data_IF_348468823727
#
_entry.id   IF_348468823727
#
_cell.length_a   1.000
_cell.length_b   1.000
_cell.length_c   1.000
_cell.angle_alpha   90.00
_cell.angle_beta   90.00
_cell.angle_gamma   90.00
#
_symmetry.space_group_name_H-M   'P 1'
#
loop_
_entity.id
_entity.type
_entity.pdbx_description
1 polymer ?
#
# COMPACT_ATOMS: atom_id res chain seq x y z
N UNK A 1 -7.80 3.57 -9.47
CA UNK A 1 -8.69 2.22 -8.95
C UNK A 1 -10.38 2.43 -8.80
N UNK A 2 -10.94 2.24 -9.97
CA UNK A 2 -11.95 2.27 -10.71
C UNK A 2 -12.97 0.92 -9.63
N UNK A 3 -13.87 1.54 -9.17
CA UNK A 3 -14.88 0.67 -8.54
C UNK A 3 -15.09 -0.63 -8.75
N UNK A 4 -15.07 -1.19 -7.41
CA UNK A 4 -16.18 -2.21 -7.16
C UNK A 4 -15.18 -3.88 -8.01
N UNK A 5 -14.04 -4.11 -8.62
CA UNK A 5 -13.62 -5.29 -8.29
C UNK A 5 -13.13 -6.08 -6.93
N UNK A 6 -14.01 -6.51 -6.02
CA UNK A 6 -13.19 -7.54 -4.87
C UNK A 6 -12.12 -8.09 -4.97
N UNK A 7 -11.08 -7.44 -4.17
CA UNK A 7 -9.35 -7.81 -4.13
C UNK A 7 -9.98 -9.16 -3.59
N UNK A 8 -9.74 -10.39 -4.28
CA UNK A 8 -10.08 -12.06 -3.57
C UNK A 8 -8.70 -12.14 -3.01
N UNK A 9 -9.08 -12.47 -1.63
CA UNK A 9 -8.16 -13.08 -0.63
C UNK A 9 -8.11 -14.59 -1.43
N UNK A 10 -6.96 -15.37 -1.74
CA UNK A 10 -6.42 -16.44 -1.77
C UNK A 10 -6.26 -17.04 -0.62
N UNK A 11 -5.54 -16.14 0.19
CA UNK A 11 -4.69 -17.27 1.67
C UNK A 11 -4.22 -15.89 2.50
N UNK A 12 -3.88 -16.33 3.31
CA UNK A 12 -2.89 -15.86 4.15
C UNK A 12 -2.07 -16.34 5.35
N UNK A 13 -0.42 -16.03 5.18
CA UNK A 13 0.13 -16.84 5.88
C UNK A 13 0.37 -15.99 7.14
N UNK A 14 0.61 -16.81 8.50
CA UNK A 14 0.61 -16.04 9.98
C UNK A 14 2.13 -16.20 10.14
N UNK A 15 3.28 -15.60 10.64
CA UNK A 15 4.31 -15.81 11.12
C UNK A 15 4.04 -15.04 12.45
N UNK A 16 3.92 -15.96 13.56
CA UNK A 16 4.76 -15.22 14.85
C UNK A 16 5.54 -14.76 15.18
N UNK A 17 6.01 -13.67 15.51
CA UNK A 17 7.62 -12.57 15.87
C UNK A 17 7.08 -11.98 17.28
N UNK A 18 8.32 -12.19 18.18
CA UNK A 18 8.47 -11.60 19.81
C UNK A 18 7.39 -10.62 19.85
N UNK A 19 7.37 -9.80 18.80
CA UNK A 19 6.45 -8.51 19.36
C UNK A 19 4.64 -8.55 18.58
N UNK A 20 5.11 -9.03 17.63
CA UNK A 20 3.71 -9.08 17.35
C UNK A 20 3.05 -10.41 16.04
N UNK A 21 2.27 -10.98 15.68
CA UNK A 21 1.65 -11.84 14.43
C UNK A 21 1.83 -11.12 13.07
N UNK A 22 3.11 -11.27 12.10
CA UNK A 22 2.82 -10.64 10.69
C UNK A 22 1.75 -11.68 10.22
N UNK A 23 1.15 -10.87 9.55
CA UNK A 23 0.04 -12.31 8.60
C UNK A 23 0.49 -11.30 7.09
N UNK A 24 0.74 -12.04 6.32
CA UNK A 24 1.24 -12.22 4.99
C UNK A 24 -0.44 -12.80 4.52
N UNK A 25 -0.84 -11.19 3.16
CA UNK A 25 -1.89 -12.07 2.05
C UNK A 25 -1.98 -12.04 1.03
N UNK A 26 -2.04 -13.51 0.54
CA UNK A 26 -1.84 -13.37 -1.01
C UNK A 26 -3.35 -13.34 -1.55
N UNK A 27 -3.47 -12.10 -2.29
CA UNK A 27 -4.42 -11.61 -2.87
C UNK A 27 -4.27 -11.50 -4.42
N UNK A 28 -5.51 -12.28 -4.99
CA UNK A 28 -5.44 -12.45 -6.22
C UNK A 28 -5.74 -10.88 -6.88
N UNK A 29 -4.96 -9.98 -7.55
CA UNK A 29 -5.08 -8.80 -8.06
C UNK A 29 -4.94 -8.65 -9.37
N UNK A 30 -5.74 -7.25 -9.42
CA UNK A 30 -6.07 -7.34 -11.64
C UNK A 30 -4.66 -6.37 -12.02
N UNK A 31 -4.11 -6.86 -13.28
CA UNK A 31 -2.93 -6.08 -13.64
C UNK A 31 -2.82 -4.46 -13.36
N UNK A 32 -3.53 -3.98 -13.66
CA UNK A 32 -3.59 -2.38 -12.91
C UNK A 32 -2.54 -2.01 -11.59
N UNK A 33 -2.91 -2.88 -10.58
CA UNK A 33 -2.31 -2.63 -9.86
C UNK A 33 -0.77 -2.59 -9.35
N UNK A 34 -0.29 -4.09 -10.40
CA UNK A 34 0.72 -4.13 -10.62
C UNK A 34 1.55 -3.19 -11.28
N UNK A 35 0.73 -2.85 -12.11
CA UNK A 35 1.28 -1.56 -12.80
C UNK A 35 1.54 0.00 -12.53
N UNK A 36 0.27 -0.60 -11.47
CA UNK A 36 0.89 0.97 -10.68
C UNK A 36 2.61 1.16 -9.60
N UNK A 37 2.61 -0.08 -8.91
CA UNK A 37 3.68 -0.54 -7.93
C UNK A 37 4.49 -0.33 -8.82
N UNK A 38 4.70 -1.00 -10.70
CA UNK A 38 5.86 -0.76 -11.33
C UNK A 38 6.53 0.50 -11.74
N UNK A 39 5.12 1.74 -12.09
CA UNK A 39 5.15 3.26 -12.22
C UNK A 39 5.33 4.23 -10.67
N UNK A 40 5.09 3.71 -9.74
CA UNK A 40 5.56 4.08 -8.41
C UNK A 40 7.29 4.14 -8.57
N UNK A 41 7.69 2.75 -8.64
CA UNK A 41 9.01 2.35 -8.63
C UNK A 41 9.68 3.22 -9.35
N UNK A 42 9.56 3.24 -10.83
CA UNK A 42 10.11 4.43 -11.92
C UNK A 42 9.90 5.78 -11.51
N UNK A 43 9.10 6.36 -10.82
CA UNK A 43 9.25 7.33 -10.75
C UNK A 43 9.47 7.25 -9.38
N UNK A 44 9.99 6.92 -8.69
CA UNK A 44 11.17 6.57 -7.58
C UNK A 44 10.15 7.32 -6.32
N UNK A 45 9.12 7.34 -6.43
CA UNK A 45 7.75 7.69 -5.06
C UNK A 45 7.73 6.66 -4.13
N UNK A 46 7.80 6.85 -2.82
CA UNK A 46 8.01 5.79 -1.74
C UNK A 46 6.61 6.92 -0.30
N UNK A 47 5.55 5.95 0.37
CA UNK A 47 5.02 6.47 0.86
C UNK A 47 5.72 6.20 2.36
N UNK A 48 6.90 7.29 3.26
CA UNK A 48 7.59 6.98 4.94
C UNK A 48 6.01 6.93 5.70
N UNK A 49 5.56 5.68 6.26
CA UNK A 49 4.73 5.54 6.89
C UNK A 49 4.67 5.95 8.29
N UNK A 50 6.34 5.89 9.24
CA UNK A 50 6.39 6.75 10.05
C UNK A 50 5.96 7.98 10.44
N UNK A 51 6.30 8.72 9.15
CA UNK A 51 6.23 10.05 9.27
C UNK A 51 5.07 10.49 8.49
N UNK A 52 4.22 9.78 7.68
CA UNK A 52 3.35 10.09 6.74
C UNK A 52 3.64 10.99 5.92
N UNK A 53 4.50 11.07 5.20
CA UNK A 53 5.22 11.57 3.97
C UNK A 53 5.13 10.53 2.97
N UNK A 54 4.87 11.51 1.91
CA UNK A 54 5.01 11.28 0.70
C UNK A 54 5.84 11.34 -0.78
N UNK A 55 7.49 10.95 -0.88
CA UNK A 55 8.56 11.51 -0.57
C UNK A 55 8.45 11.35 -2.50
N UNK A 56 9.41 12.16 -3.46
CA UNK A 56 9.88 12.05 -4.40
C UNK A 56 10.78 12.86 -4.79
N UNK A 57 11.81 12.05 -4.82
CA UNK A 57 13.42 12.66 -5.01
C UNK A 57 13.45 14.22 -4.01
N UNK A 58 13.46 15.34 -4.32
CA UNK A 58 13.40 16.27 -2.99
C UNK A 58 12.40 16.75 -2.81
N UNK A 59 10.93 16.27 -3.17
CA UNK A 59 9.90 16.92 -3.22
C UNK A 59 9.14 15.89 -2.35
N UNK A 60 8.92 16.36 -1.03
CA UNK A 60 8.60 16.15 0.50
C UNK A 60 6.77 16.33 0.35
N UNK A 61 6.12 15.63 0.47
CA UNK A 61 4.30 16.32 1.07
C UNK A 61 3.86 15.44 2.16
N UNK A 62 3.82 16.35 3.01
CA UNK A 62 2.73 15.56 4.10
C UNK A 62 1.60 15.31 4.00
N UNK A 63 1.10 13.73 4.30
CA UNK A 63 0.23 13.53 3.83
C UNK A 63 -0.60 13.16 5.11
N UNK A 64 -2.00 14.23 5.48
CA UNK A 64 -2.99 14.60 6.35
C UNK A 64 -4.25 13.64 6.23
N UNK A 65 -4.18 11.99 6.71
CA UNK A 65 -5.29 11.62 6.62
C UNK A 65 -7.01 12.51 7.76
N UNK A 66 -7.50 12.85 6.92
CA UNK A 66 -8.77 13.54 7.65
C UNK A 66 -9.48 12.25 7.29
N UNK A 67 -9.50 12.01 8.34
CA UNK A 67 -11.07 10.99 9.15
C UNK A 67 -12.77 11.50 9.04
N UNK A 68 -13.70 10.95 8.70
CA UNK A 68 -14.88 11.89 9.11
C UNK A 68 -15.32 12.47 7.44
N UNK A 69 -15.16 12.11 6.24
CA UNK A 69 -15.40 12.89 5.13
C UNK A 69 -16.70 11.19 5.09
N UNK A 70 -17.67 11.70 4.15
CA UNK A 70 -18.50 10.72 4.01
C UNK A 70 -18.14 10.02 3.03
#
# INVERSE_FOLDING_TARGET
FSNNELIKLLRSIVINTLFNNIIFYILLINTPFLYYLRDIDKLRVYFNNINNLLIKRDIIILIIYKYGYP
#
